data_IF_023957066983
#
_entry.id   IF_023957066983
#
_cell.length_a   1.000
_cell.length_b   1.000
_cell.length_c   1.000
_cell.angle_alpha   90.00
_cell.angle_beta   90.00
_cell.angle_gamma   90.00
#
_symmetry.space_group_name_H-M   'P 1'
#
loop_
_entity.id
_entity.type
_entity.pdbx_description
1 polymer ?
#
# COMPACT_ATOMS: atom_id res chain seq x y z
N UNK A 1 -0.58 -5.43 -22.01
CA UNK A 1 -0.64 -3.55 -22.34
C UNK A 1 -0.04 -3.32 -21.19
N UNK A 2 0.25 -2.15 -21.60
CA UNK A 2 1.17 -0.83 -20.65
C UNK A 2 0.11 0.35 -20.68
N UNK A 3 -0.08 1.02 -19.54
CA UNK A 3 -1.02 1.75 -19.33
C UNK A 3 -0.08 3.26 -18.67
N UNK A 4 -0.13 4.58 -18.84
CA UNK A 4 0.17 5.03 -17.64
C UNK A 4 -0.99 5.69 -16.62
N UNK A 5 -0.88 5.95 -15.36
CA UNK A 5 -2.01 6.47 -14.75
C UNK A 5 -2.75 7.27 -15.27
N UNK A 6 -2.92 8.30 -16.08
CA UNK A 6 -3.96 8.96 -17.09
C UNK A 6 -5.01 8.32 -18.11
N UNK A 7 -3.68 7.15 -18.30
CA UNK A 7 -4.57 6.45 -19.52
C UNK A 7 -5.71 5.03 -18.78
N UNK A 8 -4.83 4.83 -17.54
CA UNK A 8 -5.81 3.92 -16.98
C UNK A 8 -7.07 4.01 -15.81
N UNK A 9 -6.72 5.41 -15.84
CA UNK A 9 -7.78 6.38 -15.19
C UNK A 9 -9.42 6.57 -15.79
N UNK A 10 -9.48 6.13 -17.40
CA UNK A 10 -10.40 5.64 -17.99
C UNK A 10 -10.89 4.45 -17.83
N UNK A 11 -10.68 3.20 -17.53
CA UNK A 11 -10.79 2.18 -17.19
C UNK A 11 -11.56 1.93 -15.64
N UNK A 12 -12.35 2.94 -14.75
CA UNK A 12 -13.14 3.47 -13.81
C UNK A 12 -14.19 2.84 -13.57
N UNK A 13 -14.75 2.34 -14.85
CA UNK A 13 -16.34 2.10 -14.87
C UNK A 13 -17.12 2.82 -14.92
N UNK A 14 -16.96 4.35 -15.23
CA UNK A 14 -17.82 5.43 -15.89
C UNK A 14 -17.96 5.29 -17.27
N UNK A 15 -17.17 4.72 -17.81
CA UNK A 15 -17.58 4.23 -19.41
C UNK A 15 -18.00 2.65 -19.69
N UNK A 16 -19.36 2.70 -19.92
CA UNK A 16 -20.00 1.51 -19.92
C UNK A 16 -19.03 0.61 -20.96
N UNK A 17 -18.40 1.20 -21.88
CA UNK A 17 -17.74 0.54 -22.90
C UNK A 17 -16.68 0.08 -22.80
N UNK A 18 -15.99 0.35 -21.81
CA UNK A 18 -14.52 -0.28 -21.27
C UNK A 18 -14.30 -0.89 -20.18
N UNK A 19 -13.73 -1.66 -20.06
CA UNK A 19 -13.91 -2.70 -18.56
C UNK A 19 -13.52 -1.90 -17.60
N UNK A 20 -13.57 -2.05 -16.88
CA UNK A 20 -13.17 -1.92 -15.51
C UNK A 20 -11.89 -2.46 -14.40
N UNK A 21 -10.86 -2.00 -14.39
CA UNK A 21 -9.14 -2.16 -14.13
C UNK A 21 -8.68 -1.41 -12.89
N UNK A 22 -8.12 -2.48 -12.09
CA UNK A 22 -7.77 -1.98 -10.94
C UNK A 22 -6.18 -2.48 -10.90
N UNK A 23 -5.31 -2.16 -10.55
CA UNK A 23 -3.84 -1.85 -10.31
C UNK A 23 -2.97 -2.24 -8.74
N UNK A 24 -2.64 -3.26 -8.83
CA UNK A 24 -2.43 -3.38 -7.67
C UNK A 24 -0.20 -3.02 -7.59
N UNK A 25 0.29 -2.85 -7.04
CA UNK A 25 2.09 -2.92 -7.47
C UNK A 25 2.16 -2.73 -8.79
N UNK A 26 1.75 -2.02 -9.53
CA UNK A 26 2.13 -1.88 -10.79
C UNK A 26 1.20 -2.77 -11.64
N UNK A 27 0.60 -4.00 -11.28
CA UNK A 27 0.11 -4.94 -12.47
C UNK A 27 -1.62 -4.66 -12.09
N UNK A 28 -1.84 -4.80 -13.70
CA UNK A 28 -3.25 -4.09 -13.51
C UNK A 28 -4.07 -5.81 -14.03
N UNK A 29 -5.40 -5.64 -13.31
CA UNK A 29 -6.25 -6.88 -13.57
C UNK A 29 -7.70 -6.34 -13.92
N UNK A 30 -8.43 -7.04 -15.11
CA UNK A 30 -9.45 -7.17 -15.12
C UNK A 30 -10.79 -7.35 -14.65
N UNK A 31 -10.80 -6.17 -13.79
CA UNK A 31 -12.24 -7.09 -12.66
C UNK A 31 -13.58 -6.47 -12.83
N UNK A 32 -14.00 -6.69 -14.27
CA UNK A 32 -15.46 -6.51 -14.73
C UNK A 32 -16.30 -7.23 -14.39
N UNK A 33 -15.46 -8.76 -13.89
CA UNK A 33 -16.37 -9.25 -13.29
C UNK A 33 -17.76 -8.94 -12.87
N UNK A 34 -17.11 -7.98 -11.96
CA UNK A 34 -17.54 -7.41 -10.39
C UNK A 34 -18.05 -6.34 -10.54
N UNK A 35 -18.71 -5.75 -11.48
CA UNK A 35 -19.28 -4.19 -11.11
C UNK A 35 -20.01 -3.76 -10.24
N UNK A 36 -20.74 -4.01 -9.55
CA UNK A 36 -21.39 -3.96 -8.05
C UNK A 36 -20.05 -3.78 -7.11
N UNK A 37 -18.90 -4.34 -6.96
CA UNK A 37 -17.89 -3.60 -6.25
C UNK A 37 -17.30 -3.00 -6.75
N UNK A 38 -16.84 -3.10 -7.87
CA UNK A 38 -15.51 -1.97 -8.43
C UNK A 38 -16.50 -1.07 -9.53
N UNK A 39 -17.67 -0.94 -9.91
CA UNK A 39 -18.10 0.10 -10.76
C UNK A 39 -19.20 0.92 -9.69
N UNK A 40 -18.84 2.04 -10.73
CA UNK A 40 -19.91 3.53 -9.88
C UNK A 40 -21.01 3.05 -9.24
N UNK A 41 -20.79 3.33 -8.11
CA UNK A 41 -21.50 2.88 -6.27
C UNK A 41 -21.34 1.85 -5.69
N UNK A 42 -20.21 1.18 -6.15
CA UNK A 42 -19.88 -0.10 -5.35
C UNK A 42 -18.81 0.48 -4.30
N UNK A 43 -18.61 -0.61 -3.23
CA UNK A 43 -18.01 -0.30 -2.12
C UNK A 43 -16.27 -0.25 -2.26
N UNK A 44 -16.21 -0.43 -3.28
CA UNK A 44 -14.78 -0.78 -3.83
C UNK A 44 -14.78 -0.13 -4.83
N UNK A 45 -15.13 0.79 -5.45
CA UNK A 45 -14.99 1.91 -6.57
C UNK A 45 -13.49 3.05 -6.52
N UNK A 46 -13.62 3.17 -5.33
CA UNK A 46 -12.19 3.99 -4.91
C UNK A 46 -10.67 3.48 -5.94
N UNK A 47 -11.23 2.26 -5.74
CA UNK A 47 -10.24 0.94 -6.93
C UNK A 47 -9.57 1.14 -7.82
N UNK A 48 -11.13 1.67 -8.70
CA UNK A 48 -10.84 1.63 -10.54
C UNK A 48 -10.40 2.78 -10.63
N UNK A 49 -9.86 1.95 -11.59
CA UNK A 49 -8.96 3.01 -12.55
C UNK A 49 -7.41 3.74 -11.76
N UNK A 50 -7.01 3.16 -10.99
CA UNK A 50 -5.89 3.67 -10.76
C UNK A 50 -4.80 2.47 -9.90
N UNK A 51 -3.65 2.71 -9.27
CA UNK A 51 -3.03 1.91 -8.66
C UNK A 51 -3.23 2.79 -7.30
N UNK A 52 -3.90 2.19 -5.95
CA UNK A 52 -3.68 2.33 -4.86
C UNK A 52 -3.23 1.29 -3.92
N UNK A 53 -1.46 0.83 -4.23
CA UNK A 53 -1.18 0.26 -3.05
C UNK A 53 -0.71 0.79 -1.95
N UNK A 54 -0.60 1.33 -1.73
CA UNK A 54 -0.37 2.44 -0.33
C UNK A 54 -2.11 2.09 0.20
N UNK A 55 -2.81 2.42 0.13
CA UNK A 55 -4.52 1.90 0.79
C UNK A 55 -4.16 0.56 1.01
N UNK A 56 -4.00 -0.48 0.30
CA UNK A 56 -4.14 -1.78 0.59
C UNK A 56 -3.27 -2.38 1.29
N UNK A 57 -2.38 -1.59 1.81
CA UNK A 57 -0.93 -2.00 2.83
C UNK A 57 -2.21 -1.09 4.23
N UNK A 58 -2.41 0.03 4.38
CA UNK A 58 -2.35 1.19 5.46
C UNK A 58 -3.67 0.78 5.64
N UNK A 59 -4.96 0.18 4.84
CA UNK A 59 -5.91 0.86 4.97
C UNK A 59 -6.82 1.85 5.14
N UNK A 60 -6.09 3.14 5.05
CA UNK A 60 -6.48 4.54 4.48
C UNK A 60 -7.21 4.46 2.85
N UNK A 61 -8.53 4.12 2.60
CA UNK A 61 -9.28 4.67 1.65
C UNK A 61 -9.63 5.74 1.35
N UNK A 62 -9.38 6.96 2.06
CA UNK A 62 -9.79 8.15 1.57
C UNK A 62 -8.19 9.21 1.03
N UNK A 63 -7.31 8.64 1.57
CA UNK A 63 -6.01 9.92 1.99
C UNK A 63 -5.25 8.74 1.22
N UNK A 64 -5.06 7.74 0.39
CA UNK A 64 -3.86 6.76 -0.09
C UNK A 64 -3.92 6.55 -1.14
N UNK A 65 -4.64 6.40 -1.76
CA UNK A 65 -5.36 6.19 -3.10
C UNK A 65 -3.99 6.30 -4.06
N UNK A 66 -3.05 6.01 -3.83
CA UNK A 66 -1.69 6.10 -4.55
C UNK A 66 -0.86 4.92 -4.43
N UNK A 67 -0.31 4.80 -5.28
CA UNK A 67 1.22 3.72 -5.78
C UNK A 67 2.36 4.13 -4.94
N UNK A 68 2.39 5.58 -3.99
CA UNK A 68 3.37 5.83 -3.48
C UNK A 68 3.23 5.21 -2.11
N UNK A 69 4.55 4.55 -1.72
CA UNK A 69 4.66 3.72 -0.89
C UNK A 69 5.82 4.53 0.07
N UNK A 70 6.39 5.00 0.24
CA UNK A 70 7.30 6.03 1.05
C UNK A 70 6.73 6.54 2.62
N UNK A 71 7.62 5.83 3.41
CA UNK A 71 7.12 6.65 4.84
C UNK A 71 5.85 5.01 5.64
N UNK A 72 5.27 4.34 4.57
CA UNK A 72 4.63 3.09 4.71
C UNK A 72 5.31 2.07 6.36
N UNK A 73 6.46 2.25 5.96
CA UNK A 73 7.03 1.02 7.11
C UNK A 73 7.52 1.64 7.95
N UNK A 74 6.91 2.98 8.48
CA UNK A 74 6.97 3.56 10.06
C UNK A 74 5.27 2.42 10.89
N UNK A 75 4.53 1.77 9.77
CA UNK A 75 3.36 1.19 10.19
C UNK A 75 3.44 -0.26 11.13
N UNK A 76 5.04 -0.49 10.29
CA UNK A 76 4.99 -1.41 10.90
C UNK A 76 6.72 -1.43 12.17
N UNK A 77 7.03 -0.52 12.29
CA UNK A 77 7.62 -0.01 13.03
C UNK A 77 7.68 0.24 14.75
N UNK A 78 8.05 -0.77 15.43
CA UNK A 78 7.19 -0.09 16.73
C UNK A 78 7.83 1.07 17.36
N UNK A 79 6.42 1.57 18.18
CA UNK A 79 6.39 3.27 19.17
C UNK A 79 7.11 2.65 20.14
N UNK A 80 8.67 3.43 19.97
CA UNK A 80 9.22 3.82 21.49
C UNK A 80 8.74 4.21 22.07
N UNK A 81 8.33 4.15 23.65
CA UNK A 81 8.91 4.44 24.93
C UNK A 81 9.92 5.89 25.14
N UNK A 82 9.90 6.69 25.87
CA UNK A 82 11.35 7.15 26.22
C UNK A 82 12.36 6.56 27.26
N UNK A 83 11.87 5.05 27.88
CA UNK A 83 12.65 4.04 28.17
C UNK A 83 12.65 3.05 27.71
N UNK A 84 12.20 2.98 26.50
CA UNK A 84 12.87 2.11 25.19
C UNK A 84 14.26 2.23 24.71
N UNK A 85 14.53 3.45 24.56
CA UNK A 85 15.68 4.28 24.00
C UNK A 85 17.00 4.79 25.29
N UNK A 86 16.21 4.87 26.01
CA UNK A 86 17.11 5.20 27.43
C UNK A 86 18.31 4.20 27.76
N UNK A 87 19.46 4.95 27.64
CA UNK A 87 20.92 4.12 28.33
C UNK A 87 21.67 3.73 26.61
N UNK A 88 20.61 3.63 25.21
CA UNK A 88 21.16 3.49 24.47
C UNK A 88 22.35 4.31 23.71
N UNK A 89 23.25 3.73 23.25
CA UNK A 89 24.24 4.35 22.43
C UNK A 89 23.82 5.16 20.96
N UNK A 90 24.44 6.37 20.22
CA UNK A 90 23.60 6.52 19.03
C UNK A 90 23.89 5.40 18.22
N UNK A 91 24.92 4.60 18.23
CA UNK A 91 25.19 3.42 17.15
C UNK A 91 24.08 2.10 17.45
N UNK A 92 24.09 2.31 18.76
CA UNK A 92 22.79 1.13 19.03
C UNK A 92 21.48 1.91 18.80
N UNK A 93 21.44 2.85 18.55
CA UNK A 93 19.80 3.65 18.06
C UNK A 93 19.88 2.82 16.42
N UNK A 94 20.77 3.94 15.78
CA UNK A 94 20.87 3.34 14.85
C UNK A 94 20.93 2.19 14.12
N UNK A 95 21.29 1.39 14.32
CA UNK A 95 21.55 -0.02 14.12
C UNK A 95 19.70 -1.13 14.44
N UNK A 96 19.62 -0.35 15.90
CA UNK A 96 18.26 -0.90 16.05
C UNK A 96 16.92 -0.16 15.09
N UNK A 97 17.47 1.15 14.34
CA UNK A 97 16.51 1.59 13.49
C UNK A 97 16.77 0.84 11.93
N UNK A 98 18.01 0.44 11.65
CA UNK A 98 17.89 -0.35 10.48
C UNK A 98 17.52 -2.04 10.83
N UNK A 99 17.40 -2.13 11.53
CA UNK A 99 17.00 -3.98 11.81
C UNK A 99 15.42 -3.34 11.34
N UNK A 100 14.86 -2.68 12.35
CA UNK A 100 13.21 -2.31 12.30
C UNK A 100 12.95 -2.39 11.10
N UNK A 101 13.69 -1.23 10.23
CA UNK A 101 13.21 -1.08 8.76
C UNK A 101 13.08 -2.37 8.15
N UNK A 102 14.20 -2.89 8.14
CA UNK A 102 14.25 -4.52 6.99
C UNK A 102 13.23 -5.43 7.65
N UNK A 103 12.43 -5.55 8.34
CA UNK A 103 11.37 -6.30 9.36
C UNK A 103 10.36 -5.66 8.53
N UNK A 104 10.40 -3.88 8.57
CA UNK A 104 9.12 -3.35 7.79
C UNK A 104 8.74 -3.97 6.62
N UNK A 105 9.89 -3.60 6.11
CA UNK A 105 9.89 -4.35 4.40
C UNK A 105 9.30 -5.28 4.30
N UNK A 106 10.23 -6.23 4.67
CA UNK A 106 9.61 -7.90 4.56
C UNK A 106 7.86 -7.68 4.66
N UNK A 107 7.81 -7.27 5.75
CA UNK A 107 6.06 -7.02 6.22
C UNK A 107 5.38 -6.45 4.86
N UNK A 108 5.91 -5.31 4.21
CA UNK A 108 5.16 -4.50 3.36
C UNK A 108 5.41 -5.61 2.07
N UNK A 109 6.10 -6.06 1.60
CA UNK A 109 6.48 -7.00 0.56
C UNK A 109 5.10 -8.46 0.59
N UNK A 110 5.32 -8.38 1.95
CA UNK A 110 4.15 -9.71 2.17
C UNK A 110 3.07 -9.13 2.12
N UNK A 111 2.41 -8.09 2.45
CA UNK A 111 0.82 -7.46 2.17
C UNK A 111 0.45 -7.45 0.86
N UNK A 112 1.62 -6.89 0.12
CA UNK A 112 1.60 -6.37 -1.06
C UNK A 112 1.58 -7.95 -2.31
N UNK A 113 2.44 -8.73 -1.94
CA UNK A 113 2.95 -9.83 -2.12
C UNK A 113 1.08 -10.60 -2.04
N UNK A 114 0.47 -10.74 -0.99
CA UNK A 114 -0.39 -10.94 -0.89
C UNK A 114 -1.98 -10.47 -1.83
N UNK A 115 -1.94 -9.30 -2.03
CA UNK A 115 -3.04 -8.59 -2.86
C UNK A 115 -2.83 -8.61 -3.83
N UNK A 116 -1.58 -8.36 -4.84
CA UNK A 116 -1.45 -8.88 -5.98
C UNK A 116 -1.78 -10.58 -6.61
N UNK A 117 -1.83 -11.54 -5.31
CA UNK A 117 -1.99 -12.63 -5.81
C UNK A 117 -3.37 -12.92 -5.28
N UNK A 118 -3.96 -12.33 -4.49
CA UNK A 118 -5.66 -12.16 -4.72
C UNK A 118 -6.52 -11.89 -5.73
N UNK A 119 -6.22 -10.97 -6.06
CA UNK A 119 -6.19 -10.54 -7.84
C UNK A 119 -6.29 -11.96 -8.83
N UNK A 120 -4.55 -11.76 -9.05
CA UNK A 120 -4.70 -12.75 -10.01
C UNK A 120 -4.89 -14.34 -9.78
N UNK A 121 -5.03 -14.70 -8.45
CA UNK A 121 -5.36 -16.28 -8.32
C UNK A 121 -6.96 -15.79 -8.39
N UNK A 122 -7.86 -14.96 -8.84
CA UNK A 122 -9.26 -14.99 -8.89
C UNK A 122 -9.60 -15.44 -9.66
N UNK A 123 -10.77 -16.67 -9.76
CA UNK A 123 -11.70 -16.97 -11.28
C UNK A 123 -11.80 -16.10 -12.20
N UNK A 124 -12.10 -14.98 -11.41
CA UNK A 124 -12.91 -14.20 -12.48
C UNK A 124 -12.33 -13.08 -13.19
N UNK A 125 -11.05 -12.95 -12.51
CA UNK A 125 -10.12 -11.49 -13.00
C UNK A 125 -8.83 -12.22 -13.10
N UNK A 126 -7.98 -11.45 -14.64
CA UNK A 126 -6.90 -11.75 -15.10
C UNK A 126 -5.95 -10.32 -14.84
N UNK A 127 -4.87 -10.72 -15.20
CA UNK A 127 -3.86 -9.38 -15.49
C UNK A 127 -4.03 -9.17 -17.27
N UNK A 128 -4.05 -8.09 -17.30
CA UNK A 128 -4.01 -7.48 -18.53
C UNK A 128 -2.95 -6.76 -18.81
N UNK A 129 -2.16 -6.11 -18.18
CA UNK A 129 -1.13 -5.78 -17.77
C UNK A 129 -0.21 -4.60 -17.23
N UNK A 130 0.77 -3.89 -17.60
CA UNK A 130 1.04 -3.31 -16.55
C UNK A 130 1.24 -1.62 -16.35
N UNK A 131 1.24 -1.23 -15.18
CA UNK A 131 1.41 0.60 -14.86
C UNK A 131 2.58 1.23 -15.82
N UNK A 132 2.47 1.97 -16.51
CA UNK A 132 3.85 2.41 -16.60
C UNK A 132 4.04 3.81 -16.29
N UNK A 133 5.79 4.33 -15.80
CA UNK A 133 5.72 5.64 -15.14
C UNK A 133 5.87 6.48 -16.61
N UNK A 134 5.34 8.34 -17.18
CA UNK A 134 5.60 8.70 -18.16
C UNK A 134 4.30 9.61 -18.37
N UNK A 135 4.20 10.81 -18.84
CA UNK A 135 3.65 11.55 -18.83
C UNK A 135 3.48 12.81 -17.83
N UNK A 136 2.27 13.65 -17.86
CA UNK A 136 2.37 14.45 -16.67
C UNK A 136 1.60 14.38 -15.91
N UNK A 137 1.61 12.90 -15.23
CA UNK A 137 1.18 12.89 -13.76
C UNK A 137 2.60 12.69 -12.75
N UNK A 138 2.55 14.37 -11.90
CA UNK A 138 3.12 14.57 -11.00
C UNK A 138 2.72 14.26 -9.66
N UNK A 139 3.13 13.22 -9.16
CA UNK A 139 2.16 13.17 -7.69
C UNK A 139 2.94 14.05 -6.97
N UNK A 140 2.57 15.39 -6.59
CA UNK A 140 2.89 15.95 -5.92
C UNK A 140 3.62 16.17 -4.22
N UNK A 141 2.91 15.22 -3.62
CA UNK A 141 2.75 14.10 -2.70
C UNK A 141 3.61 13.06 -2.45
N UNK A 142 4.30 12.81 -3.34
CA UNK A 142 5.25 12.27 -3.50
C UNK A 142 6.52 12.31 -2.19
N UNK A 143 6.10 10.86 -1.40
CA UNK A 143 7.68 11.25 -0.51
C UNK A 143 6.87 12.22 0.89
N UNK A 144 6.11 13.36 0.69
CA UNK A 144 5.36 13.99 1.77
C UNK A 144 4.39 13.42 2.56
N UNK A 145 4.06 12.33 2.32
CA UNK A 145 2.97 11.61 2.99
C UNK A 145 2.77 11.36 4.43
N UNK A 146 1.76 11.55 5.22
CA UNK A 146 2.39 11.24 6.45
C UNK A 146 1.82 9.93 6.63
N UNK A 147 2.04 9.39 8.03
CA UNK A 147 0.89 7.81 7.64
C UNK A 147 -0.39 8.13 8.52
N UNK A 148 -1.39 7.84 8.06
CA UNK A 148 -2.67 8.20 8.16
C UNK A 148 -2.91 7.12 9.53
N UNK A 149 -4.33 8.08 10.01
CA UNK A 149 -4.65 7.65 11.33
C UNK A 149 -5.02 6.26 11.88
N UNK A 150 -5.83 5.64 10.73
CA UNK A 150 -5.80 4.05 10.86
C UNK A 150 -4.14 3.20 10.49
N UNK A 151 -3.79 3.23 10.09
CA UNK A 151 -2.34 2.81 10.14
C UNK A 151 -1.55 3.13 11.25
N UNK A 152 -1.52 4.54 11.49
CA UNK A 152 -0.70 4.94 13.10
C UNK A 152 -1.40 3.53 14.28
N UNK A 153 -2.90 3.82 14.35
CA UNK A 153 -3.30 2.81 15.06
C UNK A 153 -2.67 1.66 15.08
N UNK A 154 -2.49 1.19 14.11
CA UNK A 154 -1.95 -0.42 14.37
C UNK A 154 -0.52 -0.71 14.16
N UNK A 155 -0.16 0.68 14.52
CA UNK A 155 2.11 0.24 14.95
C UNK A 155 2.20 -0.73 16.25
N UNK A 156 2.92 -1.44 16.25
CA UNK A 156 3.31 -2.52 17.20
C UNK A 156 3.84 -1.53 18.48
N UNK A 157 3.15 -1.84 19.44
CA UNK A 157 4.24 -1.30 20.67
C UNK A 157 5.79 -2.33 20.65
N UNK A 158 6.38 -1.75 21.31
CA UNK A 158 8.07 -2.65 21.59
C UNK A 158 8.05 -3.57 22.60
N UNK A 159 8.45 -4.95 22.39
CA UNK A 159 8.43 -5.51 23.58
C UNK A 159 9.72 -5.53 24.33
N UNK A 160 9.10 -5.32 25.51
CA UNK A 160 10.38 -5.56 26.43
C UNK A 160 11.09 -6.86 26.70
N UNK A 161 12.58 -6.62 26.52
CA UNK A 161 13.72 -7.78 26.58
C UNK A 161 13.85 -8.10 28.28
N UNK A 162 13.65 -7.14 28.85
CA UNK A 162 13.81 -7.05 30.49
C UNK A 162 13.91 -8.13 31.09
N UNK A 163 12.43 -8.97 30.82
CA UNK A 163 11.53 -9.94 31.19
C UNK A 163 11.81 -11.17 30.94
N UNK A 164 13.01 -11.52 30.42
CA UNK A 164 13.40 -12.35 29.76
C UNK A 164 14.58 -13.38 30.72
N UNK A 165 15.37 -12.47 31.69
CA UNK A 165 16.57 -12.74 32.54
C UNK A 165 15.72 -12.70 33.91
N UNK A 166 14.42 -13.20 34.34
CA UNK A 166 14.17 -12.96 35.94
C UNK A 166 14.08 -14.31 36.53
#
# INVERSE_FOLDING_TARGET
>A
MNLNPTELSRYDGTDPSLPIYVAVNGTIFDVSANPRMYGPGGGYHFFAGRDATRAFVTGCFAEDLTDDMIGVEEMFIPVDKPEDVEGLSSGEVKKRREQDLRVARKKIDKQVRHWVGFFGNHKKYFEVGRVIKGGEDVDEMKGKRVLCEVARKQRPKRKSESKKGA
#
